data_IF_770023999314
#
_entry.id   IF_770023999314
#
_cell.length_a   1.000
_cell.length_b   1.000
_cell.length_c   1.000
_cell.angle_alpha   90.00
_cell.angle_beta   90.00
_cell.angle_gamma   90.00
#
_symmetry.space_group_name_H-M   'P 1'
#
loop_
_entity.id
_entity.type
_entity.pdbx_description
1 polymer ?
#
# COMPACT_ATOMS: atom_id res chain seq x y z
N UNK A 1 -10.41 -8.55 -10.06
CA UNK A 1 -9.48 -8.13 -11.59
C UNK A 1 -8.32 -8.98 -11.87
N UNK A 2 -8.33 -9.94 -11.86
CA UNK A 2 -7.41 -11.07 -12.29
C UNK A 2 -6.24 -10.31 -12.57
N UNK A 3 -5.39 -11.31 -13.36
CA UNK A 3 -3.47 -10.98 -13.95
C UNK A 3 -3.98 -9.54 -14.16
N UNK A 4 -2.92 -8.69 -14.13
CA UNK A 4 -2.41 -7.33 -15.06
C UNK A 4 -1.19 -7.84 -15.35
N UNK A 5 -0.74 -7.08 -16.52
CA UNK A 5 0.77 -7.21 -16.98
C UNK A 5 1.30 -5.96 -16.67
N UNK A 6 2.47 -6.30 -15.99
CA UNK A 6 3.40 -4.93 -15.92
C UNK A 6 3.07 -3.45 -16.38
N UNK A 7 3.07 -3.86 -18.30
CA UNK A 7 2.90 -2.65 -18.69
C UNK A 7 1.59 -1.97 -18.91
N UNK A 8 0.58 -2.59 -17.96
CA UNK A 8 -0.88 -1.86 -17.93
C UNK A 8 -0.91 -1.57 -15.78
N UNK A 9 0.26 -2.21 -15.71
CA UNK A 9 -0.30 -2.06 -13.77
C UNK A 9 -0.48 -0.40 -13.59
N UNK A 10 0.13 0.69 -14.29
CA UNK A 10 0.46 1.74 -13.90
C UNK A 10 -1.36 2.74 -14.11
N UNK A 11 -1.51 2.06 -15.41
CA UNK A 11 -3.15 2.70 -15.52
C UNK A 11 -4.27 2.21 -14.38
N UNK A 12 -3.97 0.82 -13.99
CA UNK A 12 -5.08 0.08 -13.25
C UNK A 12 -4.56 0.95 -11.91
N UNK A 13 -3.69 0.86 -11.50
CA UNK A 13 -3.19 2.22 -10.30
C UNK A 13 -3.81 3.34 -10.49
N UNK A 14 -3.52 4.08 -11.57
CA UNK A 14 -4.44 5.09 -11.55
C UNK A 14 -5.82 5.55 -11.73
N UNK A 15 -6.26 4.40 -11.44
CA UNK A 15 -7.65 4.38 -11.87
C UNK A 15 -8.51 4.13 -10.38
N UNK A 16 -7.06 4.23 -9.38
CA UNK A 16 -8.15 3.60 -7.96
C UNK A 16 -7.63 5.11 -7.22
N UNK A 17 -8.65 5.66 -6.02
CA UNK A 17 -8.13 6.62 -5.31
C UNK A 17 -7.03 6.27 -4.39
N UNK A 18 -7.22 4.86 -3.51
CA UNK A 18 -6.13 4.74 -2.79
C UNK A 18 -5.57 3.50 -2.76
N UNK A 19 -4.23 3.32 -2.20
CA UNK A 19 -3.34 1.91 -2.29
C UNK A 19 -3.56 1.43 -0.58
N UNK A 20 -4.26 0.00 -0.43
CA UNK A 20 -3.93 0.28 0.48
C UNK A 20 -2.57 -1.34 0.88
N UNK A 21 -1.65 -1.39 1.86
CA UNK A 21 -1.30 -2.18 2.52
C UNK A 21 -0.83 -2.60 3.47
N UNK A 22 -1.84 -4.07 4.13
CA UNK A 22 -2.31 -4.85 4.50
C UNK A 22 -1.13 -5.65 5.23
N UNK A 23 0.08 -5.51 4.87
CA UNK A 23 1.32 -6.87 4.70
C UNK A 23 1.95 -6.74 6.01
N UNK A 24 2.18 -7.92 6.55
CA UNK A 24 2.77 -8.21 7.87
C UNK A 24 4.19 -8.52 8.03
N UNK A 25 4.71 -8.69 6.62
CA UNK A 25 6.05 -8.46 6.42
C UNK A 25 6.61 -8.39 5.19
N UNK A 26 7.10 -7.28 4.52
CA UNK A 26 7.23 -6.75 3.34
C UNK A 26 8.74 -6.09 3.79
N UNK A 27 9.70 -6.73 2.93
CA UNK A 27 11.24 -6.26 2.65
C UNK A 27 11.73 -4.76 2.11
N UNK A 28 10.91 -4.63 1.07
CA UNK A 28 11.12 -3.85 -0.10
C UNK A 28 9.67 -3.04 -0.47
N UNK A 29 8.99 -3.09 -0.42
CA UNK A 29 7.51 -2.38 -0.67
C UNK A 29 7.55 -1.83 -1.76
N UNK A 30 7.62 -2.55 -3.02
CA UNK A 30 7.95 -2.09 -4.34
C UNK A 30 7.02 -1.58 -4.36
N UNK A 31 5.33 -2.37 -4.80
CA UNK A 31 4.39 -2.49 -4.45
C UNK A 31 3.52 -0.93 -4.17
N UNK A 32 4.17 -0.34 -2.82
CA UNK A 32 3.91 0.47 -2.25
C UNK A 32 4.34 1.79 -2.66
N UNK A 33 5.98 1.82 -3.53
CA UNK A 33 6.39 2.47 -4.29
C UNK A 33 5.83 2.90 -5.68
N UNK A 34 5.21 1.47 -6.26
CA UNK A 34 4.58 1.51 -7.60
C UNK A 34 3.54 2.43 -7.78
N UNK A 35 2.45 2.62 -6.54
CA UNK A 35 1.29 3.21 -5.97
C UNK A 35 1.67 4.54 -6.19
N UNK A 36 2.87 5.17 -5.15
CA UNK A 36 2.76 6.11 -4.84
C UNK A 36 3.47 6.82 -6.04
N UNK A 37 4.24 5.96 -6.91
CA UNK A 37 4.68 6.85 -8.20
C UNK A 37 3.45 6.85 -9.46
N UNK A 38 2.61 6.33 -9.29
CA UNK A 38 1.09 6.21 -10.15
C UNK A 38 0.16 7.58 -9.35
N UNK A 39 0.03 8.15 -8.44
CA UNK A 39 -0.47 9.04 -7.92
C UNK A 39 -0.93 8.17 -6.32
N UNK A 40 -0.99 7.26 -6.25
CA UNK A 40 -2.24 6.75 -4.87
C UNK A 40 -1.25 7.47 -3.57
N UNK A 41 -2.32 7.53 -2.81
CA UNK A 41 -1.75 7.70 -0.94
C UNK A 41 -1.90 5.86 -0.51
N UNK A 42 -0.81 5.92 0.23
CA UNK A 42 -0.56 4.73 0.62
C UNK A 42 -1.49 4.58 2.06
N UNK A 43 -2.50 3.62 2.44
CA UNK A 43 -2.81 3.20 3.54
C UNK A 43 -1.82 2.22 4.32
N UNK A 44 -1.22 1.94 5.32
CA UNK A 44 -0.15 0.77 5.45
C UNK A 44 -0.35 0.45 6.77
N UNK A 45 -0.42 -0.60 6.40
CA UNK A 45 -0.48 -1.55 8.16
C UNK A 45 1.04 -1.32 8.87
N UNK A 46 0.97 -1.39 10.26
CA UNK A 46 1.82 -0.85 10.92
C UNK A 46 2.49 -2.01 11.51
N UNK A 47 3.85 -2.40 11.02
CA UNK A 47 4.47 -3.96 11.02
C UNK A 47 6.33 -3.54 11.30
N UNK A 48 6.29 -4.25 12.50
CA UNK A 48 8.06 -4.32 12.64
C UNK A 48 8.39 -5.33 11.45
N UNK A 49 7.90 -5.89 10.80
CA UNK A 49 8.48 -6.53 10.06
C UNK A 49 8.29 -5.91 8.73
N UNK A 50 8.05 -5.16 8.33
CA UNK A 50 7.97 -4.17 6.93
C UNK A 50 8.10 -3.50 7.38
N UNK A 51 9.09 -2.89 6.08
CA UNK A 51 9.52 -1.45 5.61
C UNK A 51 8.37 -0.87 5.02
N UNK A 52 7.12 -0.75 4.84
CA UNK A 52 6.38 -0.08 4.30
C UNK A 52 5.93 0.58 5.30
N UNK A 53 6.08 0.48 6.31
CA UNK A 53 5.89 1.80 7.55
C UNK A 53 6.37 3.24 7.12
N UNK A 54 7.61 3.09 6.55
CA UNK A 54 8.23 4.54 6.70
C UNK A 54 7.79 5.58 5.08
N UNK A 55 6.36 4.38 4.56
CA UNK A 55 6.09 5.67 3.39
C UNK A 55 4.56 6.52 4.01
N UNK A 56 4.36 5.78 4.98
CA UNK A 56 2.84 6.43 5.72
C UNK A 56 3.44 7.80 5.97
N UNK A 57 2.77 9.16 5.49
CA UNK A 57 2.85 10.18 5.55
C UNK A 57 2.29 11.33 6.70
N UNK A 58 0.93 10.35 7.16
CA UNK A 58 0.68 10.71 8.47
C UNK A 58 0.08 9.25 9.39
N UNK A 59 -0.65 10.04 10.59
CA UNK A 59 -1.05 8.84 11.26
C UNK A 59 -2.40 8.19 10.89
N UNK A 60 -3.00 8.85 9.96
CA UNK A 60 -4.42 8.57 9.39
C UNK A 60 -4.04 7.80 8.31
N UNK A 61 -2.91 7.76 7.95
CA UNK A 61 -2.57 7.04 6.69
C UNK A 61 -1.75 5.47 6.83
N UNK A 62 -1.86 5.63 8.57
CA UNK A 62 -1.69 4.26 9.01
C UNK A 62 -2.37 3.00 10.16
N UNK A 63 -2.66 1.85 9.93
CA UNK A 63 -3.06 1.22 11.18
C UNK A 63 -2.53 0.17 11.87
N UNK A 64 -2.81 -0.34 12.56
CA UNK A 64 -2.06 -1.76 13.65
C UNK A 64 -2.32 -3.23 12.68
N UNK A 65 -1.05 -3.49 12.07
CA UNK A 65 -0.77 -4.57 11.66
C UNK A 65 -2.25 -5.79 12.31
N UNK A 66 -2.70 -6.24 11.24
CA UNK A 66 -3.69 -7.51 11.46
C UNK A 66 -5.23 -7.28 12.30
N UNK A 67 -5.05 -5.73 12.36
CA UNK A 67 -6.59 -5.17 13.00
C UNK A 67 -7.47 -4.87 11.66
N UNK A 68 -8.37 -5.40 11.48
CA UNK A 68 -9.22 -5.37 10.83
C UNK A 68 -10.49 -4.65 10.61
N UNK A 69 -10.96 -4.08 12.13
CA UNK A 69 -11.49 -3.28 12.49
C UNK A 69 -10.80 -1.82 12.34
N UNK A 70 -9.74 -1.63 12.71
CA UNK A 70 -8.99 -0.50 12.34
C UNK A 70 -8.59 0.20 11.10
N UNK A 71 -8.93 -0.90 10.17
CA UNK A 71 -8.86 -0.44 8.72
C UNK A 71 -9.91 -0.08 7.78
N UNK A 72 -10.89 -0.61 8.68
CA UNK A 72 -12.39 0.01 8.02
C UNK A 72 -13.29 1.67 8.21
#
# INVERSE_FOLDING_TARGET
IGFHKNSTMPQLLRSADLLVHPSIADLESVSVIEGMASGLVPVIADSKLSAAGQFSLCPQSSYPVGDVDALA
#
